data_IF_357005379018
#
_entry.id   IF_357005379018
#
_cell.length_a   1.000
_cell.length_b   1.000
_cell.length_c   1.000
_cell.angle_alpha   90.00
_cell.angle_beta   90.00
_cell.angle_gamma   90.00
#
_symmetry.space_group_name_H-M   'P 1'
#
loop_
_entity.id
_entity.type
_entity.pdbx_description
1 polymer ?
#
# COMPACT_ATOMS: atom_id res chain seq x y z
N UNK A 1 29.42 16.13 -7.15
CA UNK A 1 27.96 15.59 -7.42
C UNK A 1 28.48 13.98 -7.78
N UNK A 2 27.91 13.11 -7.44
CA UNK A 2 28.29 11.73 -8.34
C UNK A 2 27.28 11.01 -9.02
N UNK A 3 27.30 11.21 -10.13
CA UNK A 3 26.49 9.75 -10.88
C UNK A 3 26.00 8.59 -10.71
N UNK A 4 24.77 7.82 -10.05
CA UNK A 4 24.94 7.12 -10.17
C UNK A 4 24.21 5.95 -10.79
N UNK A 5 24.95 4.66 -10.55
CA UNK A 5 23.89 3.66 -11.67
C UNK A 5 22.65 3.70 -11.34
N UNK A 6 21.46 3.23 -12.21
CA UNK A 6 20.27 3.25 -12.22
C UNK A 6 20.17 1.84 -11.19
N UNK A 7 21.04 0.84 -11.43
CA UNK A 7 21.41 -0.16 -10.00
C UNK A 7 21.55 0.43 -8.16
N UNK A 8 22.18 1.09 -8.61
CA UNK A 8 22.71 1.69 -7.42
C UNK A 8 21.30 2.49 -6.68
N UNK A 9 20.69 3.23 -7.50
CA UNK A 9 19.86 4.13 -7.14
C UNK A 9 18.42 2.88 -6.59
N UNK A 10 18.23 2.04 -7.70
CA UNK A 10 17.25 0.90 -7.21
C UNK A 10 17.41 0.08 -5.90
N UNK A 11 18.91 0.34 -5.73
CA UNK A 11 18.90 -0.70 -4.63
C UNK A 11 19.11 0.63 -3.03
N UNK A 12 18.80 1.51 -3.37
CA UNK A 12 18.68 3.25 -2.32
C UNK A 12 17.31 2.99 -2.11
N UNK A 13 16.56 2.78 -3.05
CA UNK A 13 14.95 2.81 -3.26
C UNK A 13 13.96 1.54 -2.33
N UNK A 14 14.97 0.63 -2.31
CA UNK A 14 14.81 -0.65 -1.45
C UNK A 14 14.68 -0.40 -0.76
N UNK A 15 15.04 0.18 0.03
CA UNK A 15 15.58 0.56 1.58
C UNK A 15 14.45 1.42 2.26
N UNK A 16 13.32 1.68 1.16
CA UNK A 16 11.99 2.96 1.84
C UNK A 16 10.74 1.69 1.45
N UNK A 17 9.82 1.85 2.03
CA UNK A 17 8.55 1.55 2.06
C UNK A 17 7.85 2.38 1.24
N UNK A 18 7.92 3.24 1.41
CA UNK A 18 6.80 4.44 0.86
C UNK A 18 7.89 6.24 0.42
N UNK A 19 7.64 6.16 -1.26
CA UNK A 19 8.71 7.69 -1.54
C UNK A 19 7.24 8.49 -2.29
N UNK A 20 7.72 9.35 -1.70
CA UNK A 20 6.58 10.79 -2.87
C UNK A 20 7.56 10.35 -4.31
N UNK A 21 6.51 11.29 -5.23
CA UNK A 21 7.20 10.85 -6.66
C UNK A 21 6.41 12.43 -6.95
N UNK A 22 7.45 12.77 -7.46
CA UNK A 22 7.24 14.67 -8.35
C UNK A 22 7.63 14.05 -9.66
N UNK A 23 7.26 14.26 -10.61
CA UNK A 23 7.01 14.04 -12.07
C UNK A 23 7.13 15.43 -12.77
N UNK A 24 8.25 16.15 -13.55
CA UNK A 24 8.03 17.38 -14.26
C UNK A 24 8.12 17.12 -15.61
N UNK A 25 7.01 17.55 -16.55
CA UNK A 25 7.73 17.25 -18.13
C UNK A 25 8.42 18.48 -18.55
N UNK A 26 8.39 18.26 -19.98
CA UNK A 26 8.91 19.40 -20.48
C UNK A 26 8.33 20.81 -20.89
N UNK A 27 7.04 20.82 -20.78
CA UNK A 27 6.15 21.77 -20.33
C UNK A 27 6.02 22.15 -18.71
N UNK A 28 6.76 21.94 -17.84
CA UNK A 28 6.43 21.93 -16.59
C UNK A 28 5.24 21.95 -16.02
N UNK A 29 4.46 20.73 -16.41
CA UNK A 29 3.48 20.27 -16.29
C UNK A 29 4.06 19.12 -14.63
N UNK A 30 3.72 19.80 -13.58
CA UNK A 30 3.74 18.71 -12.52
C UNK A 30 2.41 17.90 -11.84
N UNK A 31 3.28 16.68 -11.59
CA UNK A 31 2.10 15.68 -11.10
C UNK A 31 3.32 15.00 -9.60
N UNK A 32 2.05 14.88 -8.57
CA UNK A 32 2.71 14.37 -7.95
C UNK A 32 2.02 12.84 -7.28
N UNK A 33 2.34 12.00 -6.63
CA UNK A 33 1.69 10.44 -6.49
C UNK A 33 2.65 10.13 -5.74
N UNK A 34 2.29 8.50 -5.01
CA UNK A 34 3.68 8.00 -3.70
C UNK A 34 3.53 6.91 -5.12
N UNK A 35 4.51 6.06 -4.72
CA UNK A 35 5.48 4.74 -4.92
C UNK A 35 5.66 4.11 -3.80
N UNK A 36 5.96 2.80 -3.63
CA UNK A 36 6.47 1.69 -2.91
C UNK A 36 7.25 0.94 -3.60
N UNK A 37 8.02 1.75 -4.64
CA UNK A 37 9.59 1.09 -5.17
C UNK A 37 9.61 1.35 -6.46
N UNK A 38 10.51 0.82 -7.43
CA UNK A 38 10.11 1.02 -8.90
C UNK A 38 10.74 -0.28 -9.19
N UNK A 39 10.11 -0.36 -10.70
CA UNK A 39 10.11 -1.68 -11.17
C UNK A 39 11.54 -1.32 -12.44
N UNK A 40 12.52 -1.88 -12.77
CA UNK A 40 13.28 -1.94 -14.34
C UNK A 40 13.28 -3.32 -14.79
N UNK A 41 12.66 -2.78 -15.82
CA UNK A 41 12.43 -3.85 -17.10
C UNK A 41 13.77 -4.57 -17.87
N UNK A 42 14.28 -5.92 -17.73
CA UNK A 42 15.16 -6.48 -17.89
C UNK A 42 15.09 -6.48 -19.58
N UNK A 43 15.78 -5.65 -20.46
CA UNK A 43 16.33 -6.00 -21.46
C UNK A 43 17.32 -4.82 -21.51
N UNK A 44 16.97 -3.37 -21.36
CA UNK A 44 17.66 -2.36 -21.41
C UNK A 44 18.35 -1.73 -20.40
N UNK A 45 18.02 -1.77 -19.41
CA UNK A 45 17.63 -1.26 -17.77
C UNK A 45 17.18 0.39 -18.08
N UNK A 46 16.61 0.55 -19.03
CA UNK A 46 16.43 1.67 -19.24
C UNK A 46 14.78 2.58 -19.07
N UNK A 47 14.04 1.39 -19.11
CA UNK A 47 12.52 2.06 -18.50
C UNK A 47 12.23 1.50 -17.45
N UNK A 48 11.84 2.75 -16.55
CA UNK A 48 11.45 2.61 -14.96
C UNK A 48 10.03 2.44 -14.76
N UNK A 49 9.30 2.11 -13.93
CA UNK A 49 7.85 1.54 -13.73
C UNK A 49 7.77 1.93 -12.03
N UNK A 50 6.94 3.04 -12.28
CA UNK A 50 6.75 2.87 -10.55
C UNK A 50 5.89 2.00 -10.12
N UNK A 51 6.25 0.95 -8.72
CA UNK A 51 5.47 0.17 -8.20
C UNK A 51 4.79 1.33 -7.65
N UNK A 52 3.55 1.26 -7.34
CA UNK A 52 2.36 1.84 -6.38
C UNK A 52 1.88 0.52 -6.05
N UNK A 53 1.98 0.33 -4.71
CA UNK A 53 1.48 -1.53 -4.58
C UNK A 53 -0.07 -1.43 -4.59
N UNK A 54 -0.72 -2.53 -4.49
CA UNK A 54 -1.78 -3.00 -5.35
C UNK A 54 -2.59 -1.59 -6.53
N UNK A 55 -1.46 -0.85 -6.80
CA UNK A 55 -2.03 0.07 -7.97
C UNK A 55 -2.19 -0.38 -9.34
N UNK A 56 -3.29 -0.44 -10.13
CA UNK A 56 -3.33 -1.06 -11.59
C UNK A 56 -3.50 0.29 -12.55
N UNK A 57 -2.92 0.51 -14.23
CA UNK A 57 -2.01 -0.41 -14.25
C UNK A 57 -0.03 0.69 -13.94
N UNK A 58 0.46 -0.83 -13.82
CA UNK A 58 2.41 -0.03 -14.18
C UNK A 58 2.24 0.68 -15.31
N UNK A 59 2.42 1.87 -15.74
CA UNK A 59 2.33 2.89 -16.49
C UNK A 59 4.03 3.09 -16.65
N UNK A 60 5.07 1.95 -17.71
CA UNK A 60 6.10 2.28 -18.28
C UNK A 60 6.45 3.67 -18.55
N UNK A 61 7.27 4.04 -17.76
CA UNK A 61 7.98 6.05 -18.34
C UNK A 61 8.99 5.24 -19.47
N UNK A 62 9.04 6.30 -19.97
CA UNK A 62 10.66 6.56 -21.29
C UNK A 62 11.83 5.99 -20.50
N UNK A 63 12.65 6.10 -21.46
CA UNK A 63 13.86 5.84 -21.02
C UNK A 63 15.08 6.96 -20.41
N UNK A 64 15.81 5.80 -18.93
CA UNK A 64 16.20 6.61 -18.46
C UNK A 64 17.49 7.03 -18.83
N UNK A 65 17.79 8.26 -18.98
CA UNK A 65 18.83 9.16 -19.29
C UNK A 65 19.97 9.26 -18.36
N UNK A 66 19.77 9.45 -17.06
CA UNK A 66 20.31 9.41 -15.63
C UNK A 66 19.75 9.76 -14.39
N UNK A 67 20.19 8.68 -13.56
CA UNK A 67 19.93 9.18 -12.32
C UNK A 67 20.78 8.99 -10.88
N UNK A 68 20.47 10.18 -9.81
CA UNK A 68 21.02 10.12 -8.99
C UNK A 68 21.00 10.43 -7.26
N UNK A 69 21.15 10.10 -6.55
CA UNK A 69 20.85 10.13 -4.84
C UNK A 69 21.45 11.73 -4.72
N UNK A 70 20.84 12.32 -3.71
CA UNK A 70 21.15 13.96 -3.80
C UNK A 70 21.89 14.04 -2.45
N UNK A 71 22.17 14.64 -1.79
CA UNK A 71 22.82 15.28 -0.73
C UNK A 71 21.87 15.19 0.24
N UNK A 72 20.37 15.69 0.42
CA UNK A 72 19.04 15.40 1.25
C UNK A 72 17.99 14.34 0.91
N UNK A 73 18.91 13.34 0.39
CA UNK A 73 18.51 11.51 0.07
C UNK A 73 17.30 11.52 -0.85
N UNK A 74 17.28 12.56 -1.47
CA UNK A 74 15.92 12.76 -2.30
C UNK A 74 16.74 11.72 -4.15
N UNK A 75 15.92 11.18 -4.73
CA UNK A 75 16.86 11.02 -5.61
C UNK A 75 16.18 11.30 -7.02
N UNK A 76 16.73 11.66 -7.83
CA UNK A 76 16.24 12.63 -9.04
C UNK A 76 16.55 11.24 -10.54
N UNK A 77 16.24 11.31 -11.19
CA UNK A 77 15.74 10.31 -12.69
C UNK A 77 15.26 11.27 -13.55
N UNK A 78 15.91 11.40 -14.77
CA UNK A 78 15.74 11.66 -15.94
C UNK A 78 15.25 10.91 -17.16
N UNK A 79 13.79 11.08 -17.19
CA UNK A 79 13.83 9.70 -18.46
C UNK A 79 13.32 10.67 -19.93
N UNK A 80 14.46 11.49 -20.00
CA UNK A 80 14.50 12.31 -21.52
C UNK A 80 12.86 13.44 -21.50
N UNK A 81 11.52 12.97 -21.33
CA UNK A 81 11.05 13.89 -21.72
C UNK A 81 10.48 14.21 -19.68
N UNK A 82 10.31 13.53 -18.93
CA UNK A 82 10.01 13.47 -17.81
C UNK A 82 10.93 13.19 -16.54
N UNK A 83 11.08 14.30 -16.33
CA UNK A 83 12.10 14.00 -14.86
C UNK A 83 11.23 14.23 -13.44
N UNK A 84 11.22 13.13 -12.62
CA UNK A 84 11.48 12.32 -11.43
C UNK A 84 12.17 12.80 -10.10
N UNK A 85 11.38 13.89 -9.20
CA UNK A 85 12.16 13.30 -8.14
C UNK A 85 11.45 12.60 -7.21
N UNK A 86 11.79 11.77 -6.26
CA UNK A 86 11.37 10.78 -5.63
C UNK A 86 12.28 11.35 -4.00
N UNK A 87 11.24 11.66 -2.87
CA UNK A 87 11.43 11.96 -1.90
C UNK A 87 11.59 10.85 -0.64
N UNK A 88 11.68 9.87 -0.03
CA UNK A 88 12.28 8.70 1.15
C UNK A 88 10.36 9.68 1.69
N UNK A 89 9.73 9.00 2.09
CA UNK A 89 8.83 9.36 3.24
C UNK A 89 8.97 8.42 4.82
N UNK A 90 9.08 6.98 4.46
CA UNK A 90 9.05 5.40 5.09
C UNK A 90 10.43 4.69 5.01
N UNK A 91 11.02 4.80 5.57
CA UNK A 91 12.55 3.65 5.78
C UNK A 91 11.45 2.67 6.23
N UNK A 92 12.50 1.43 5.34
CA UNK A 92 12.15 -0.15 5.15
C UNK A 92 12.52 -0.31 6.73
N UNK A 93 11.39 -0.43 7.49
CA UNK A 93 12.08 -0.90 9.02
C UNK A 93 13.16 -2.33 8.68
N UNK A 94 14.71 -2.59 9.40
CA UNK A 94 15.42 -3.36 9.31
C UNK A 94 14.26 -4.45 9.47
N UNK A 95 14.40 -5.48 8.78
CA UNK A 95 13.45 -6.87 8.78
C UNK A 95 13.12 -7.50 9.94
N UNK A 96 12.08 -6.92 10.64
CA UNK A 96 11.62 -7.52 11.72
C UNK A 96 11.00 -8.61 11.21
N UNK A 97 11.95 -9.84 10.66
CA UNK A 97 11.05 -11.12 10.40
C UNK A 97 9.87 -11.37 11.22
N UNK A 98 8.92 -11.00 11.10
CA UNK A 98 7.97 -11.89 11.41
C UNK A 98 7.85 -13.15 10.49
N UNK A 99 8.89 -13.92 11.16
CA UNK A 99 9.02 -15.30 11.19
C UNK A 99 7.83 -16.32 10.99
N UNK A 100 6.47 -15.94 11.20
CA UNK A 100 5.77 -16.19 12.00
C UNK A 100 4.47 -15.81 11.27
N UNK A 101 3.91 -14.87 10.54
CA UNK A 101 2.83 -14.76 10.02
C UNK A 101 2.69 -15.86 8.55
N UNK A 102 1.99 -16.72 8.72
CA UNK A 102 1.02 -17.48 8.11
C UNK A 102 0.09 -16.32 7.52
N UNK A 103 0.63 -15.32 6.74
CA UNK A 103 -0.34 -14.51 6.21
C UNK A 103 -1.56 -15.54 5.41
N UNK A 104 -2.10 -15.74 6.04
CA UNK A 104 -3.47 -16.74 5.49
C UNK A 104 -4.67 -16.12 4.88
N UNK A 105 -4.24 -15.61 3.44
CA UNK A 105 -4.93 -14.49 3.25
C UNK A 105 -6.19 -15.24 3.02
N UNK A 106 -6.66 -16.72 2.86
CA UNK A 106 -8.17 -16.91 3.25
C UNK A 106 -8.81 -16.76 4.43
N UNK A 107 -8.05 -15.91 5.18
CA UNK A 107 -8.82 -15.45 6.60
C UNK A 107 -8.95 -13.99 6.21
N UNK A 108 -8.32 -13.10 5.91
CA UNK A 108 -7.96 -11.62 5.21
C UNK A 108 -7.57 -10.48 6.37
N UNK A 109 -7.84 -11.39 7.82
CA UNK A 109 -8.31 -10.40 8.91
C UNK A 109 -7.62 -10.49 10.03
N UNK A 110 -6.41 -10.02 10.24
CA UNK A 110 -5.08 -10.60 11.53
C UNK A 110 -5.16 -8.55 12.08
N UNK A 111 -5.16 -9.21 13.29
CA UNK A 111 -4.96 -8.07 14.13
C UNK A 111 -3.61 -7.91 14.42
N UNK A 112 -2.50 -9.03 13.83
CA UNK A 112 -0.95 -8.71 13.74
C UNK A 112 -0.43 -7.91 12.60
N UNK A 113 -1.46 -7.24 11.30
CA UNK A 113 -0.95 -6.76 10.33
C UNK A 113 -1.35 -5.09 10.60
N UNK A 114 -2.35 -5.04 11.56
CA UNK A 114 -3.03 -3.55 11.59
C UNK A 114 -1.73 -2.50 11.99
N UNK A 115 -1.88 -1.19 11.54
CA UNK A 115 -1.41 -0.61 11.60
C UNK A 115 -1.80 0.16 12.81
N UNK A 116 -1.56 -0.07 13.94
CA UNK A 116 -1.77 0.58 15.18
C UNK A 116 -1.68 2.24 14.92
N UNK A 117 -1.02 2.90 14.48
CA UNK A 117 -0.43 4.09 14.47
C UNK A 117 -1.63 5.04 13.92
N UNK A 118 -2.17 4.01 13.02
CA UNK A 118 -3.62 4.40 11.77
C UNK A 118 -5.19 3.71 12.16
N UNK A 119 -5.11 3.52 13.28
CA UNK A 119 -6.08 3.33 13.80
C UNK A 119 -6.79 4.49 14.74
N UNK A 120 -8.16 4.37 14.16
CA UNK A 120 -9.45 5.63 14.31
C UNK A 120 -10.67 5.35 14.65
N UNK A 121 -11.29 5.98 15.91
CA UNK A 121 -12.45 5.51 16.29
C UNK A 121 -13.57 6.32 16.08
N UNK A 122 -14.53 5.89 15.08
CA UNK A 122 -16.10 6.72 14.97
C UNK A 122 -17.52 6.13 15.43
N UNK A 123 -18.12 6.73 16.76
CA UNK A 123 -19.33 6.45 16.47
C UNK A 123 -19.24 4.93 16.78
N UNK A 124 -18.68 4.14 17.90
CA UNK A 124 -18.23 3.01 17.85
C UNK A 124 -18.03 1.85 16.71
N UNK A 125 -17.63 2.70 15.62
CA UNK A 125 -16.84 2.09 14.86
C UNK A 125 -15.12 2.31 14.77
N UNK A 126 -14.27 0.62 14.42
CA UNK A 126 -12.92 1.12 14.99
C UNK A 126 -12.81 0.73 13.93
N UNK A 127 -11.64 1.52 13.28
CA UNK A 127 -11.14 1.38 11.35
C UNK A 127 -9.43 1.00 12.21
N UNK A 128 -9.39 0.07 11.01
CA UNK A 128 -8.16 -0.29 11.61
C UNK A 128 -7.16 -0.94 9.62
N UNK A 129 -6.35 0.44 9.52
CA UNK A 129 -5.70 -0.47 8.19
C UNK A 129 -4.70 -1.02 8.35
N UNK A 130 -4.05 -1.65 7.16
CA UNK A 130 -3.20 -2.78 7.20
C UNK A 130 -2.47 -2.21 6.99
N UNK A 131 -0.83 -2.58 7.86
CA UNK A 131 0.49 -2.44 7.47
C UNK A 131 1.26 -3.02 6.87
N UNK A 132 1.47 -2.92 5.40
CA UNK A 132 2.50 -3.80 5.28
C UNK A 132 3.55 -4.46 5.26
N UNK A 133 3.96 -3.58 6.24
CA UNK A 133 5.50 -3.81 6.65
C UNK A 133 5.44 -5.14 7.96
N UNK A 134 3.92 -5.24 8.29
CA UNK A 134 4.03 -6.33 9.34
C UNK A 134 3.55 -7.59 8.59
N UNK A 135 3.11 -7.10 7.19
CA UNK A 135 3.21 -8.54 6.27
C UNK A 135 3.99 -9.33 6.10
N UNK A 136 4.82 -8.67 5.54
CA UNK A 136 6.76 -8.51 5.47
C UNK A 136 6.91 -9.01 4.03
N UNK A 137 7.91 -10.30 4.04
CA UNK A 137 8.04 -10.55 2.57
C UNK A 137 6.76 -11.48 1.83
N UNK A 138 6.54 -10.86 0.42
CA UNK A 138 5.18 -11.65 0.17
C UNK A 138 5.41 -11.99 -1.09
N UNK A 139 5.37 -13.51 -1.30
CA UNK A 139 5.46 -14.55 -2.44
C UNK A 139 4.02 -13.14 -3.51
N UNK A 140 4.43 -13.90 -4.67
CA UNK A 140 4.06 -12.98 -5.97
C UNK A 140 2.34 -13.83 -5.93
N UNK A 141 1.93 -14.59 -5.38
CA UNK A 141 0.51 -15.81 -5.34
C UNK A 141 0.07 -14.61 -4.10
N UNK A 142 0.57 -14.21 -3.08
CA UNK A 142 -0.02 -13.61 -1.95
C UNK A 142 -0.13 -12.19 -2.66
N UNK A 143 0.78 -11.95 -3.61
CA UNK A 143 0.69 -10.27 -3.67
C UNK A 143 -0.90 -10.21 -4.47
N UNK A 144 -0.69 -11.64 -5.61
CA UNK A 144 -1.77 -11.60 -6.61
C UNK A 144 -3.04 -11.77 -5.87
N UNK A 145 -3.67 -11.93 -4.63
CA UNK A 145 -4.58 -12.34 -3.93
C UNK A 145 -4.77 -10.90 -3.09
N UNK A 146 -4.13 -10.10 -2.42
CA UNK A 146 -4.19 -9.03 -2.19
C UNK A 146 -4.68 -8.35 -2.87
N UNK A 147 -4.28 -8.07 -4.04
CA UNK A 147 -4.93 -7.65 -5.56
C UNK A 147 -6.21 -7.78 -6.00
N UNK A 148 -6.52 -9.22 -5.66
CA UNK A 148 -7.71 -9.84 -6.24
C UNK A 148 -8.64 -9.33 -4.81
N UNK A 149 -8.50 -9.04 -3.78
CA UNK A 149 -9.46 -8.62 -2.73
C UNK A 149 -9.82 -7.64 -3.22
N UNK A 150 -8.52 -6.43 -3.04
CA UNK A 150 -9.13 -4.73 -3.74
C UNK A 150 -9.83 -4.60 -4.76
N UNK A 151 -9.60 -5.30 -5.59
CA UNK A 151 -10.06 -5.04 -7.12
C UNK A 151 -11.72 -5.45 -6.89
N UNK A 152 -11.66 -7.12 -6.76
CA UNK A 152 -12.51 -7.47 -7.12
C UNK A 152 -13.62 -8.12 -5.90
N UNK A 153 -13.43 -7.31 -4.61
CA UNK A 153 -13.93 -8.15 -3.61
C UNK A 153 -14.14 -6.47 -3.03
N UNK A 154 -13.40 -5.87 -2.86
CA UNK A 154 -13.62 -4.39 -2.20
C UNK A 154 -14.18 -3.04 -2.65
N UNK A 155 -14.33 -3.55 -4.67
CA UNK A 155 -15.04 -3.04 -5.56
C UNK A 155 -14.03 -1.92 -5.75
N UNK A 156 -12.28 -1.75 -5.78
CA UNK A 156 -11.84 -0.75 -6.40
C UNK A 156 -12.05 -0.66 -7.83
N UNK A 157 -12.92 0.64 -7.68
CA UNK A 157 -13.43 1.67 -8.63
C UNK A 157 -12.16 2.23 -10.09
N UNK A 158 -12.19 2.04 -11.02
CA UNK A 158 -11.63 2.63 -12.17
C UNK A 158 -10.45 3.60 -12.38
N UNK A 159 -11.33 4.49 -11.39
CA UNK A 159 -10.63 6.06 -11.21
C UNK A 159 -9.10 5.65 -9.93
N UNK A 160 -9.93 4.70 -8.80
CA UNK A 160 -8.65 5.11 -7.42
C UNK A 160 -7.74 3.70 -7.61
N UNK A 161 -7.72 2.78 -9.19
CA UNK A 161 -6.78 2.18 -9.28
C UNK A 161 -5.29 2.96 -9.55
N UNK A 162 -5.00 4.35 -9.38
CA UNK A 162 -3.98 5.74 -9.90
C UNK A 162 -2.76 5.69 -8.27
N UNK A 163 -3.62 5.10 -7.14
CA UNK A 163 -3.43 5.36 -5.88
C UNK A 163 -2.38 4.53 -5.32
N UNK A 164 -1.68 4.34 -4.18
CA UNK A 164 -1.00 3.57 -2.86
C UNK A 164 -2.33 3.53 -2.27
N UNK A 165 -2.82 1.99 -2.28
CA UNK A 165 -3.59 1.54 -1.55
C UNK A 165 -3.39 -0.11 -0.83
N UNK A 166 -4.07 0.15 0.50
CA UNK A 166 -4.14 -0.83 1.49
C UNK A 166 -5.60 -1.26 1.40
N UNK A 167 -5.84 -2.97 1.75
CA UNK A 167 -7.32 -2.57 2.34
C UNK A 167 -7.55 -2.31 3.69
N UNK A 168 -8.38 -2.19 4.45
CA UNK A 168 -8.38 -1.84 5.52
C UNK A 168 -9.54 -2.23 6.16
N UNK A 169 -10.19 -2.77 7.70
CA UNK A 169 -11.43 -3.42 8.08
C UNK A 169 -11.73 -2.17 8.64
N UNK A 170 -13.16 -2.03 8.99
CA UNK A 170 -13.68 -1.48 10.07
C UNK A 170 -14.48 -2.06 10.75
N UNK A 171 -14.69 -2.48 11.98
CA UNK A 171 -15.99 -2.83 12.68
C UNK A 171 -16.52 -2.02 13.69
N UNK A 172 -17.96 -2.00 13.17
CA UNK A 172 -18.69 -1.58 13.71
C UNK A 172 -19.75 -2.65 14.79
N UNK A 173 -19.90 -1.76 16.03
CA UNK A 173 -20.19 -2.50 17.56
C UNK A 173 -21.35 -2.26 17.66
N UNK A 174 -23.11 -2.84 17.44
CA UNK A 174 -24.25 -2.58 17.95
C UNK A 174 -24.79 -3.42 18.47
N UNK A 175 -24.71 -2.74 20.05
CA UNK A 175 -25.08 -3.81 21.22
C UNK A 175 -24.53 -5.33 21.11
N UNK A 176 -25.25 -6.07 21.17
CA UNK A 176 -24.39 -7.52 21.63
C UNK A 176 -24.14 -8.11 19.92
N UNK A 177 -24.07 -7.26 18.57
CA UNK A 177 -24.05 -7.37 17.57
C UNK A 177 -22.53 -6.77 16.98
N UNK A 178 -22.27 -7.04 15.57
CA UNK A 178 -21.26 -6.51 15.40
C UNK A 178 -21.00 -6.70 13.57
N UNK A 179 -21.03 -5.67 12.77
CA UNK A 179 -20.32 -5.62 11.32
C UNK A 179 -18.96 -5.57 10.92
N UNK A 180 -18.55 -6.15 10.19
CA UNK A 180 -17.17 -5.91 9.81
C UNK A 180 -17.10 -5.87 8.37
N UNK A 181 -16.86 -4.83 7.86
CA UNK A 181 -16.39 -3.72 6.65
C UNK A 181 -15.30 -4.02 6.21
N UNK A 182 -15.27 -3.94 4.92
CA UNK A 182 -13.48 -4.10 4.25
C UNK A 182 -13.84 -2.35 3.40
N UNK A 183 -12.90 -2.18 3.35
CA UNK A 183 -12.40 -1.20 3.07
C UNK A 183 -10.98 -0.97 1.95
N UNK A 184 -10.86 0.00 0.76
CA UNK A 184 -9.79 0.27 0.34
C UNK A 184 -9.19 1.44 1.03
N UNK A 185 -8.34 1.62 1.78
CA UNK A 185 -7.65 2.68 2.30
C UNK A 185 -6.49 3.30 1.50
N UNK A 186 -6.44 4.85 0.90
CA UNK A 186 -5.55 5.09 0.17
C UNK A 186 -4.55 5.90 1.42
N UNK A 187 -3.11 5.64 0.80
CA UNK A 187 -1.98 5.48 2.01
C UNK A 187 -1.87 6.93 1.73
N UNK A 188 -1.88 7.52 0.57
CA UNK A 188 -1.67 8.99 0.35
C UNK A 188 -2.08 10.15 1.05
N UNK A 189 -3.61 10.19 1.12
CA UNK A 189 -4.82 11.06 2.27
C UNK A 189 -4.72 10.57 3.24
N UNK A 190 -5.08 9.15 3.31
CA UNK A 190 -5.65 8.76 4.85
C UNK A 190 -7.32 8.59 4.75
N UNK A 191 -7.02 8.33 3.55
CA UNK A 191 -8.95 8.12 2.96
C UNK A 191 -9.24 6.76 2.70
N UNK A 192 -10.33 6.40 3.33
CA UNK A 192 -11.52 5.42 3.04
C UNK A 192 -12.02 5.45 1.27
N UNK A 193 -11.57 5.27 0.65
CA UNK A 193 -12.19 4.90 -0.68
C UNK A 193 -13.69 4.16 -1.21
N UNK A 194 -13.48 3.23 -0.21
CA UNK A 194 -14.85 1.76 -0.48
C UNK A 194 -15.27 1.51 0.80
N UNK A 195 -17.01 0.91 0.89
CA UNK A 195 -17.04 -0.27 2.07
C UNK A 195 -17.73 -1.12 1.37
N UNK A 196 -17.59 -2.05 2.09
CA UNK A 196 -17.92 -3.88 1.67
C UNK A 196 -18.42 -4.18 3.01
N UNK A 197 -20.00 -4.59 2.81
CA UNK A 197 -20.05 -5.65 4.35
C UNK A 197 -19.19 -6.85 4.22
N UNK A 198 -18.59 -7.07 4.90
CA UNK A 198 -17.70 -8.64 4.64
C UNK A 198 -18.33 -9.41 5.13
N UNK A 199 -18.77 -9.11 7.06
CA UNK A 199 -19.72 -10.01 8.20
C UNK A 199 -20.73 -9.19 8.54
N UNK A 200 -22.26 -9.26 9.07
CA UNK A 200 -23.06 -9.21 10.00
C UNK A 200 -22.96 -10.50 10.78
N UNK A 201 -23.15 -10.18 12.21
CA UNK A 201 -23.54 -11.23 13.09
C UNK A 201 -24.94 -11.36 13.52
N UNK A 202 -25.54 -10.32 13.17
CA UNK A 202 -26.95 -10.36 13.42
C UNK A 202 -27.66 -11.02 12.19
N UNK A 203 -27.28 -11.19 10.89
CA UNK A 203 -27.78 -11.96 9.89
C UNK A 203 -26.90 -12.95 9.19
N UNK A 204 -26.16 -13.30 9.57
CA UNK A 204 -25.17 -14.48 9.00
C UNK A 204 -24.39 -14.58 7.78
N UNK A 205 -25.06 -13.31 7.66
CA UNK A 205 -24.04 -13.02 6.27
C UNK A 205 -22.57 -12.98 6.36
N UNK A 206 -21.87 -14.17 5.08
CA UNK A 206 -20.52 -14.35 5.69
C UNK A 206 -19.82 -14.15 4.10
N UNK A 207 -19.08 -13.12 3.48
CA UNK A 207 -18.48 -13.41 2.68
C UNK A 207 -17.08 -13.20 3.13
N UNK A 208 -16.57 -13.34 3.91
CA UNK A 208 -15.22 -14.12 4.95
C UNK A 208 -15.82 -14.79 6.23
N UNK A 209 -15.36 -15.27 6.90
CA UNK A 209 -14.96 -16.12 8.41
C UNK A 209 -14.20 -15.24 9.46
N UNK A 210 -14.85 -14.32 10.17
CA UNK A 210 -14.18 -13.55 10.98
C UNK A 210 -13.25 -14.32 11.87
N UNK A 211 -12.33 -13.93 12.15
CA UNK A 211 -11.35 -14.56 13.24
C UNK A 211 -11.87 -14.15 14.93
N UNK A 212 -12.34 -14.76 15.69
CA UNK A 212 -12.77 -13.99 16.88
C UNK A 212 -12.02 -13.89 17.61
N UNK A 213 -10.57 -13.42 17.55
CA UNK A 213 -9.38 -12.81 18.12
C UNK A 213 -9.36 -11.23 17.61
N UNK A 214 -10.17 -11.03 16.54
CA UNK A 214 -9.80 -10.06 15.57
C UNK A 214 -11.11 -9.01 16.20
N UNK A 215 -12.38 -9.48 16.84
CA UNK A 215 -13.55 -8.69 16.68
C UNK A 215 -12.89 -8.07 18.23
N UNK A 216 -12.54 -9.01 19.12
CA UNK A 216 -11.87 -8.55 20.14
C UNK A 216 -10.75 -8.05 20.42
N UNK A 217 -10.03 -8.01 19.66
CA UNK A 217 -8.76 -6.74 19.22
C UNK A 217 -9.65 -5.33 19.15
N UNK A 218 -10.37 -5.30 17.80
CA UNK A 218 -11.45 -4.39 17.24
C UNK A 218 -11.83 -3.30 19.02
N UNK A 219 -12.36 -4.57 19.39
CA UNK A 219 -13.63 -4.01 20.57
C UNK A 219 -12.51 -3.16 21.61
N UNK A 220 -10.87 -3.57 22.02
CA UNK A 220 -10.19 -2.83 22.68
C UNK A 220 -10.09 -1.48 22.50
N UNK A 221 -9.73 -0.89 21.45
CA UNK A 221 -9.78 0.30 20.80
C UNK A 221 -10.97 1.29 21.23
N UNK A 222 -12.01 0.53 21.47
CA UNK A 222 -13.06 1.60 21.95
C UNK A 222 -13.01 1.87 23.94
N UNK A 223 -12.58 1.10 24.43
CA UNK A 223 -12.08 1.38 26.16
C UNK A 223 -11.13 2.66 26.46
#
# INVERSE_FOLDING_TARGET
MKNNTLNTVYDYIKNYDLLSVKSTDKNNNIKEFFTTGIKIFRNDLKNIAFNRFCSVPIVPDDFVKFAEIRQDDSIFINCGAIDYTLTPLKERAEKDTCKHNKFYIDTFIDKNIIDISKVTTENKTVFLPVDFVKIGETTSLQEMKIKTLIDNILEGAAEKYQCCRVPAFSVEFEEDNYKINGHVYNIENGEYLNTVLLYDSKTDIKHINPYADFTEFAKSFLN
#
